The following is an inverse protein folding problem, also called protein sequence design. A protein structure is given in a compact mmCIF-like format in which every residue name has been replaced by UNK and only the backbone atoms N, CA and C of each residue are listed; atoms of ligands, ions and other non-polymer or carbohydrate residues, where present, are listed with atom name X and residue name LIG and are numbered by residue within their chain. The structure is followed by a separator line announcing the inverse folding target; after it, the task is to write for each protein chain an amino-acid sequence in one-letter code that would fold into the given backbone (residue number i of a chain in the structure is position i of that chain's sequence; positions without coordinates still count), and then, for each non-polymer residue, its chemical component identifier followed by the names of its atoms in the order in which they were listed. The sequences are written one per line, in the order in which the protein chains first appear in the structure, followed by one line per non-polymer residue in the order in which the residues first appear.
data_IF_047971711364
#
_entry.id   IF_047971711364
#
_cell.length_a   1.000
_cell.length_b   1.000
_cell.length_c   1.000
_cell.angle_alpha   90.00
_cell.angle_beta   90.00
_cell.angle_gamma   90.00
#
_symmetry.space_group_name_H-M   'P 1'
#
loop_
_entity.id
_entity.type
_entity.pdbx_description
1 polymer ?
#
# COMPACT_ATOMS: atom_id res chain seq x y z
N UNK A 1 6.48 3.16 23.53
CA UNK A 1 6.09 2.56 22.52
C UNK A 1 4.42 2.39 22.47
N UNK A 2 3.33 2.60 20.91
CA UNK A 2 2.18 1.87 21.07
C UNK A 2 2.26 0.79 20.35
N UNK A 3 1.50 -0.13 20.92
CA UNK A 3 1.65 -1.68 20.14
C UNK A 3 1.14 -1.21 19.08
N UNK A 4 2.27 -2.55 18.03
CA UNK A 4 1.50 -2.83 16.52
C UNK A 4 1.69 -4.14 16.51
N UNK A 5 0.50 -4.43 15.37
CA UNK A 5 0.23 -5.91 15.39
C UNK A 5 -0.28 -6.16 13.80
N UNK A 6 0.20 -6.63 13.26
CA UNK A 6 0.38 -7.11 11.73
C UNK A 6 -0.69 -8.29 11.70
N UNK A 7 -1.58 -8.66 11.24
CA UNK A 7 -2.30 -9.71 11.14
C UNK A 7 -3.00 -9.69 9.95
N UNK A 8 -3.84 -10.80 9.44
CA UNK A 8 -4.57 -10.99 8.54
C UNK A 8 -5.88 -10.37 8.42
N UNK A 9 -6.32 -9.80 7.78
CA UNK A 9 -7.40 -9.63 7.74
C UNK A 9 -8.88 -10.34 7.78
N UNK A 10 -10.07 -10.12 8.74
CA UNK A 10 -10.92 -10.91 8.62
C UNK A 10 -11.74 -10.21 7.55
N UNK A 11 -12.82 -11.75 7.21
CA UNK A 11 -13.66 -11.71 6.33
C UNK A 11 -14.91 -9.78 6.29
N UNK A 12 -15.16 -9.29 7.64
CA UNK A 12 -15.26 -8.39 8.21
C UNK A 12 -14.91 -6.84 7.74
N UNK A 13 -13.67 -7.48 7.98
CA UNK A 13 -13.45 -6.23 7.98
C UNK A 13 -12.82 -5.24 6.71
N UNK A 14 -13.74 -5.50 6.02
CA UNK A 14 -13.21 -4.52 4.43
C UNK A 14 -13.39 -3.30 4.57
N UNK A 15 -14.59 -2.86 5.32
CA UNK A 15 -14.97 -1.24 5.71
C UNK A 15 -13.49 -0.95 6.28
N UNK A 16 -12.69 -1.41 7.65
CA UNK A 16 -11.77 -0.81 8.41
C UNK A 16 -10.66 -0.95 7.07
N UNK A 17 -10.72 -1.51 6.04
CA UNK A 17 -9.30 -1.44 5.36
C UNK A 17 -9.63 -0.32 4.37
N UNK A 18 -10.83 -0.21 3.84
CA UNK A 18 -11.18 1.05 2.76
C UNK A 18 -11.18 2.56 3.63
N UNK A 19 -11.17 2.37 5.06
CA UNK A 19 -11.36 3.61 5.69
C UNK A 19 -9.75 3.77 5.34
N UNK A 20 -8.58 2.98 5.93
CA UNK A 20 -7.25 3.10 6.13
C UNK A 20 -6.73 3.92 4.73
N UNK A 21 -6.86 3.08 3.37
CA UNK A 21 -7.11 3.53 1.76
C UNK A 21 -7.43 4.87 1.86
N UNK A 22 -8.51 5.06 2.19
CA UNK A 22 -9.44 6.76 1.78
C UNK A 22 -8.91 7.46 2.38
N UNK A 23 -8.67 7.38 3.95
CA UNK A 23 -7.99 8.42 5.02
C UNK A 23 -6.05 9.04 4.45
N UNK A 24 -5.61 7.63 3.96
CA UNK A 24 -4.27 7.67 3.40
C UNK A 24 -4.61 8.78 1.85
N UNK A 25 -5.45 8.22 0.73
CA UNK A 25 -5.41 8.83 -0.35
C UNK A 25 -5.74 10.05 -0.43
N UNK A 26 -7.19 10.49 0.67
CA UNK A 26 -7.40 12.16 0.83
C UNK A 26 -6.38 12.91 1.10
N UNK A 27 -5.44 12.63 2.03
CA UNK A 27 -4.74 13.36 2.53
C UNK A 27 -3.36 13.25 1.94
N UNK A 28 -3.28 12.38 1.15
CA UNK A 28 -1.68 13.09 0.32
C UNK A 28 -1.63 13.11 -1.33
N UNK A 29 -2.98 14.36 -1.37
CA UNK A 29 -3.87 15.04 -2.51
C UNK A 29 -2.59 15.97 -3.45
N UNK A 30 -2.20 16.14 -2.39
CA UNK A 30 -0.21 17.17 -2.93
C UNK A 30 0.21 16.41 -3.85
N UNK A 31 0.46 15.17 -3.75
CA UNK A 31 1.74 14.36 -4.16
C UNK A 31 1.33 13.14 -5.18
N UNK A 32 0.03 12.48 -4.80
CA UNK A 32 -0.61 11.76 -5.53
C UNK A 32 -1.86 12.32 -5.58
N UNK A 33 -2.65 11.52 -6.94
CA UNK A 33 -3.74 12.09 -7.60
C UNK A 33 -5.09 12.04 -6.78
N UNK A 34 -6.28 12.29 -6.64
CA UNK A 34 -7.20 12.25 -5.80
C UNK A 34 -7.66 10.92 -6.18
N UNK A 35 -8.33 10.17 -5.42
CA UNK A 35 -9.18 9.02 -6.28
C UNK A 35 -10.23 8.91 -7.02
N UNK A 36 -10.45 8.21 -7.95
CA UNK A 36 -10.90 8.64 -9.53
C UNK A 36 -12.05 8.29 -8.73
N UNK A 37 -12.48 7.22 -8.31
CA UNK A 37 -13.92 6.83 -7.80
C UNK A 37 -14.37 7.19 -6.66
N UNK A 38 -16.10 7.57 -6.31
CA UNK A 38 -16.30 8.19 -5.05
C UNK A 38 -15.94 7.05 -4.10
N UNK A 39 -15.88 7.45 -2.67
CA UNK A 39 -15.62 6.93 -1.40
C UNK A 39 -16.56 5.65 -1.13
N UNK A 40 -17.88 5.77 -1.48
CA UNK A 40 -18.71 4.51 -1.78
C UNK A 40 -18.36 3.40 -2.35
N UNK A 41 -17.87 3.95 -3.55
CA UNK A 41 -17.33 2.78 -4.98
C UNK A 41 -16.35 1.99 -4.35
N UNK A 42 -14.93 3.12 -3.81
CA UNK A 42 -14.00 2.54 -2.86
C UNK A 42 -14.31 1.43 -2.13
N UNK A 43 -15.05 1.38 -1.23
CA UNK A 43 -15.39 0.72 -0.35
C UNK A 43 -16.25 -0.18 -0.85
N UNK A 44 -16.86 -0.39 -1.84
CA UNK A 44 -17.88 -1.55 -2.33
C UNK A 44 -16.66 -2.51 -2.95
N UNK A 45 -15.57 -1.57 -4.02
CA UNK A 45 -14.80 -2.40 -4.69
C UNK A 45 -13.76 -3.00 -3.35
N UNK A 46 -13.82 -2.68 -2.13
CA UNK A 46 -12.37 -3.44 -1.46
C UNK A 46 -13.47 -4.40 -1.02
N UNK A 47 -14.48 -4.68 -0.66
CA UNK A 47 -15.64 -5.63 0.26
C UNK A 47 -15.61 -6.60 -1.30
N UNK A 48 -16.16 -6.34 -2.56
CA UNK A 48 -16.43 -6.95 -3.81
C UNK A 48 -15.40 -8.02 -4.23
N UNK A 49 -14.18 -7.13 -4.26
CA UNK A 49 -13.32 -7.47 -5.39
C UNK A 49 -12.05 -7.85 -4.43
N UNK A 50 -11.36 -7.06 -3.66
CA UNK A 50 -10.11 -6.77 -3.11
C UNK A 50 -10.20 -8.08 -2.00
N UNK A 51 -11.35 -8.31 -1.29
CA UNK A 51 -10.91 -9.21 -0.01
C UNK A 51 -11.84 -10.64 -0.80
N UNK A 52 -12.42 -10.56 -2.11
CA UNK A 52 -12.46 -12.20 -2.43
C UNK A 52 -11.15 -11.92 -3.45
N UNK A 53 -10.49 -11.94 -3.67
CA UNK A 53 -9.59 -12.15 -4.77
C UNK A 53 -7.99 -11.93 -4.47
N UNK A 54 -7.79 -10.80 -3.43
CA UNK A 54 -6.26 -10.75 -2.98
C UNK A 54 -5.89 -11.33 -1.95
N UNK A 55 -4.77 -11.05 -1.11
CA UNK A 55 -4.42 -11.36 0.26
C UNK A 55 -4.11 -9.81 1.11
N UNK A 56 -4.61 -10.04 2.24
CA UNK A 56 -4.82 -8.71 2.85
C UNK A 56 -4.56 -8.73 4.12
N UNK A 57 -3.72 -7.64 4.41
CA UNK A 57 -2.81 -7.51 5.99
C UNK A 57 -3.40 -6.39 6.56
N UNK A 58 -3.51 -6.29 7.67
CA UNK A 58 -4.03 -5.02 8.47
C UNK A 58 -3.05 -4.62 9.54
N UNK A 59 -2.13 -3.68 9.70
CA UNK A 59 -1.72 -3.12 11.19
C UNK A 59 -2.65 -2.50 12.09
N UNK A 60 -2.78 -2.41 12.95
CA UNK A 60 -3.52 -2.61 14.16
C UNK A 60 -2.95 -2.16 15.51
N UNK A 61 -3.46 -1.31 15.86
CA UNK A 61 -2.93 -0.89 17.28
C UNK A 61 -3.39 -1.50 18.15
N UNK A 62 -2.98 -0.68 19.53
CA UNK A 62 -3.46 -1.58 21.13
C UNK A 62 -4.80 -1.68 20.97
N UNK A 63 -5.98 -0.75 20.72
CA UNK A 63 -6.95 -0.80 20.67
C UNK A 63 -7.64 -1.62 19.11
N UNK A 64 -6.92 -2.77 18.41
CA UNK A 64 -7.24 -3.40 17.56
C UNK A 64 -7.53 -2.66 16.54
N UNK A 65 -7.39 -1.50 16.49
CA UNK A 65 -8.08 -0.49 15.34
C UNK A 65 -6.95 -0.55 14.16
N UNK A 66 -7.63 -1.04 12.99
CA UNK A 66 -6.95 -0.61 12.05
C UNK A 66 -5.64 0.76 11.33
N UNK A 67 -4.89 0.74 11.15
CA UNK A 67 -3.97 1.88 10.95
C UNK A 67 -3.00 1.82 9.83
N UNK A 68 -2.59 0.40 9.47
CA UNK A 68 -2.12 0.24 7.91
C UNK A 68 -2.88 -0.89 7.62
N UNK A 69 -2.39 -0.91 5.97
CA UNK A 69 -3.03 -1.98 5.07
C UNK A 69 -2.40 -2.15 4.06
N UNK A 70 -2.13 -3.51 3.66
CA UNK A 70 -1.05 -4.37 2.36
C UNK A 70 -2.18 -4.98 2.00
N UNK A 71 -2.04 -4.83 1.08
CA UNK A 71 -2.56 -5.72 -0.39
C UNK A 71 -1.69 -6.27 -1.19
N UNK A 72 -1.54 -7.58 -1.36
CA UNK A 72 -0.81 -8.49 -2.31
C UNK A 72 -1.65 -8.95 -3.31
N UNK A 73 -1.20 -9.14 -4.40
CA UNK A 73 -1.66 -10.00 -5.29
C UNK A 73 -0.90 -10.90 -5.94
N UNK A 74 -0.46 -12.21 -5.78
CA UNK A 74 0.27 -12.99 -6.62
C UNK A 74 1.81 -12.31 -6.34
N UNK A 75 2.68 -11.96 -7.15
CA UNK A 75 4.07 -11.15 -7.62
C UNK A 75 3.69 -9.64 -7.21
N UNK A 76 2.34 -9.18 -6.92
CA UNK A 76 1.97 -7.64 -7.09
C UNK A 76 2.11 -7.23 -5.45
N UNK A 77 2.34 -6.18 -4.90
CA UNK A 77 2.18 -5.30 -3.75
C UNK A 77 1.29 -3.96 -4.34
N UNK A 78 0.18 -4.71 -4.34
CA UNK A 78 -0.90 -3.57 -4.59
C UNK A 78 -1.21 -2.35 -4.00
N UNK A 79 -1.14 -2.43 -2.48
CA UNK A 79 -1.83 -1.32 -1.61
C UNK A 79 -0.66 -1.36 -0.47
N UNK A 80 -0.19 -0.16 -0.10
CA UNK A 80 0.64 -0.03 1.25
C UNK A 80 0.49 1.35 1.63
N UNK A 81 -0.72 1.43 2.62
CA UNK A 81 -1.14 2.52 3.27
C UNK A 81 -1.07 2.63 4.79
N UNK A 82 -0.98 3.69 5.52
CA UNK A 82 -0.82 3.96 6.70
C UNK A 82 -1.89 5.02 7.11
N UNK A 83 -2.79 5.26 8.11
CA UNK A 83 -2.91 6.44 8.61
C UNK A 83 -2.42 7.53 8.93
N UNK A 84 -2.89 8.75 7.98
CA UNK A 84 -2.01 10.14 8.23
C UNK A 84 -1.30 10.13 9.90
N UNK A 85 -2.08 9.94 10.90
CA UNK A 85 -2.45 10.37 12.15
C UNK A 85 -0.61 9.07 12.36
N UNK A 86 -0.26 7.82 11.89
CA UNK A 86 0.77 7.32 12.46
C UNK A 86 2.05 7.41 11.33
N UNK A 87 1.94 8.09 10.61
CA UNK A 87 2.87 8.50 9.28
C UNK A 87 3.81 8.68 9.92
N UNK A 88 5.44 7.66 9.12
CA UNK A 88 6.62 8.30 10.17
C UNK A 88 6.69 7.65 11.55
N UNK A 89 5.94 6.75 12.23
CA UNK A 89 6.05 5.83 13.45
C UNK A 89 6.16 4.41 12.83
N UNK A 90 6.78 4.31 11.61
CA UNK A 90 7.57 2.60 11.41
C UNK A 90 6.43 1.81 11.09
N UNK A 91 5.22 2.26 11.12
CA UNK A 91 4.02 1.58 10.10
C UNK A 91 4.24 0.93 9.15
N UNK A 92 4.89 1.91 8.01
CA UNK A 92 5.05 1.56 6.87
C UNK A 92 6.26 0.74 6.58
N UNK A 93 7.44 0.84 7.06
CA UNK A 93 8.43 0.05 7.21
C UNK A 93 7.70 -1.84 7.81
N UNK A 94 6.94 -2.03 8.78
CA UNK A 94 6.78 -3.15 9.21
C UNK A 94 6.03 -3.84 8.35
N UNK A 95 5.11 -3.17 7.59
CA UNK A 95 3.94 -3.59 6.39
C UNK A 95 5.28 -4.37 5.50
N UNK A 96 6.34 -3.46 4.92
CA UNK A 96 7.08 -3.72 4.22
C UNK A 96 8.22 -4.60 4.38
N UNK A 97 8.19 -4.85 5.32
CA UNK A 97 9.04 -5.55 6.18
C UNK A 97 8.23 -7.57 5.99
N UNK A 98 7.05 -6.74 6.15
CA UNK A 98 5.89 -8.24 6.39
C UNK A 98 5.96 -8.78 4.85
N UNK A 99 5.64 -7.89 4.16
CA UNK A 99 5.33 -8.12 2.57
C UNK A 99 6.97 -8.82 1.77
N UNK A 100 8.26 -8.75 2.59
CA UNK A 100 9.38 -9.25 1.95
C UNK A 100 9.36 -10.87 2.08
N UNK A 101 8.95 -11.12 3.69
CA UNK A 101 8.81 -12.12 4.57
C UNK A 101 7.64 -13.02 3.10
N UNK A 102 6.50 -12.22 3.08
CA UNK A 102 5.38 -12.65 2.16
C UNK A 102 5.59 -13.68 0.96
N UNK A 103 6.86 -12.59 0.42
CA UNK A 103 7.26 -12.89 -0.86
C UNK A 103 8.33 -13.12 -1.54
N UNK A 104 9.25 -13.99 -0.47
CA UNK A 104 10.95 -13.63 -0.59
C UNK A 104 11.52 -13.96 -1.83
N UNK A 105 10.83 -14.34 -3.33
CA UNK A 105 10.81 -13.97 -4.16
C UNK A 105 10.77 -12.74 -5.00
N UNK A 106 10.30 -12.03 -4.27
CA UNK A 106 10.24 -10.72 -4.86
C UNK A 106 9.09 -10.19 -5.48
N UNK A 107 8.99 -9.47 -5.36
CA UNK A 107 7.28 -8.28 -6.21
C UNK A 107 7.73 -7.18 -6.11
N UNK A 108 6.92 -7.14 -7.37
CA UNK A 108 6.66 -5.39 -7.79
C UNK A 108 5.69 -4.41 -7.33
N UNK A 109 5.90 -3.34 -7.44
CA UNK A 109 4.25 -2.00 -7.62
C UNK A 109 4.62 -0.82 -8.35
N UNK A 110 3.98 -0.25 -7.99
CA UNK A 110 3.97 1.08 -8.58
C UNK A 110 3.86 2.30 -7.90
N UNK A 111 4.54 3.47 -8.17
CA UNK A 111 4.64 4.49 -7.47
C UNK A 111 4.14 5.40 -8.48
N UNK A 112 3.41 6.59 -8.20
CA UNK A 112 2.97 8.21 -9.11
C UNK A 112 4.66 8.69 -8.79
N UNK A 113 4.64 9.38 -10.10
CA UNK A 113 6.07 9.65 -10.49
C UNK A 113 5.65 11.19 -9.54
N UNK A 114 5.33 12.01 -9.07
CA UNK A 114 4.89 12.85 -8.34
C UNK A 114 4.96 12.59 -6.79
N UNK A 115 4.77 11.21 -6.58
CA UNK A 115 5.47 10.63 -5.26
C UNK A 115 6.40 10.73 -4.67
N UNK A 116 7.33 12.05 -4.48
CA UNK A 116 8.61 11.32 -4.40
C UNK A 116 8.50 11.07 -2.78
N UNK A 117 8.47 11.12 -1.39
CA UNK A 117 8.40 10.56 -0.83
C UNK A 117 8.81 8.89 -0.79
N UNK A 118 7.13 8.19 -1.40
CA UNK A 118 6.98 7.22 -1.33
C UNK A 118 8.36 6.61 -2.53
N UNK A 119 8.89 7.27 -3.46
CA UNK A 119 10.53 6.93 -4.03
C UNK A 119 11.06 6.47 -3.34
N UNK A 120 11.65 7.65 -2.14
CA UNK A 120 12.95 7.82 -1.53
C UNK A 120 12.49 6.31 -0.54
N UNK A 121 11.59 6.20 0.23
CA UNK A 121 11.32 4.94 0.88
C UNK A 121 11.57 3.83 0.68
N UNK A 122 11.11 3.50 -1.01
CA UNK A 122 11.29 2.14 -1.33
C UNK A 122 12.38 2.18 -1.90
N UNK A 123 13.08 3.10 -2.00
CA UNK A 123 14.81 3.09 -2.39
C UNK A 123 15.87 2.65 -1.53
N UNK A 124 15.42 3.04 -0.11
CA UNK A 124 15.84 2.95 1.10
C UNK A 124 16.25 1.83 1.64
N UNK A 125 15.19 0.92 1.29
CA UNK A 125 14.18 -0.57 1.58
C UNK A 125 14.98 -1.35 0.72
N UNK A 126 15.76 -1.02 -0.45
CA UNK A 126 15.97 -2.06 -1.50
C UNK A 126 15.38 -2.43 -2.59
N UNK A 127 14.33 -1.44 -3.08
CA UNK A 127 14.02 -1.14 -4.07
C UNK A 127 13.90 -0.51 -5.34
N UNK A 128 14.28 -1.22 -6.54
CA UNK A 128 15.09 -0.16 -7.74
C UNK A 128 13.74 0.03 -8.29
N UNK A 129 14.06 0.86 -9.30
CA UNK A 129 13.12 1.35 -10.42
C UNK A 129 13.23 1.21 -11.36
N UNK A 130 12.54 0.00 -12.05
CA UNK A 130 12.72 -0.68 -13.22
C UNK A 130 11.71 -0.06 -14.41
N UNK A 131 10.87 0.35 -14.66
CA UNK A 131 10.15 0.97 -15.66
C UNK A 131 9.45 2.26 -15.52
N UNK A 132 9.52 3.30 -16.22
CA UNK A 132 8.68 4.66 -15.98
C UNK A 132 7.56 4.37 -17.60
N UNK A 133 6.03 5.00 -16.91
CA UNK A 133 5.11 5.39 -17.82
C UNK A 133 4.80 6.73 -18.06
N UNK A 134 3.92 7.00 -19.05
CA UNK A 134 3.38 8.45 -19.12
C UNK A 134 1.63 8.18 -18.61
N UNK A 135 1.25 7.26 -17.69
CA UNK A 135 0.14 6.92 -16.85
C UNK A 135 -0.90 7.12 -18.05
N UNK A 136 -0.78 6.88 -19.31
CA UNK A 136 -1.79 6.45 -19.95
C UNK A 136 -2.58 5.46 -20.26
N UNK A 137 -1.89 4.63 -19.42
CA UNK A 137 -2.77 2.93 -18.92
C UNK A 137 -3.51 2.80 -17.97
N UNK A 138 -3.00 3.82 -17.10
CA UNK A 138 -3.99 4.25 -15.40
C UNK A 138 -4.70 4.73 -15.10
N UNK A 139 -5.76 4.39 -14.65
CA UNK A 139 -6.84 5.16 -14.49
C UNK A 139 -6.88 6.60 -13.91
N UNK A 140 -6.07 7.26 -13.02
CA UNK A 140 -5.56 8.25 -12.67
C UNK A 140 -5.05 9.20 -13.79
N UNK A 141 -4.59 8.61 -14.69
CA UNK A 141 -4.14 9.50 -16.35
C UNK A 141 -2.46 10.14 -15.93
N UNK A 142 -1.82 9.85 -14.58
CA UNK A 142 -0.44 9.93 -14.65
C UNK A 142 0.67 9.18 -14.20
N UNK A 143 1.77 9.86 -14.52
CA UNK A 143 2.93 9.02 -14.91
C UNK A 143 3.25 8.15 -13.56
N UNK A 144 3.80 7.29 -14.05
CA UNK A 144 4.30 6.83 -12.57
C UNK A 144 5.39 5.66 -12.81
N UNK A 145 5.95 5.13 -12.15
CA UNK A 145 7.15 3.64 -11.94
C UNK A 145 7.28 2.76 -10.94
N UNK A 146 7.53 1.92 -11.92
CA UNK A 146 7.65 0.56 -11.36
C UNK A 146 8.70 0.01 -10.80
N UNK A 147 8.47 -0.01 -9.08
CA UNK A 147 9.78 -0.26 -8.65
C UNK A 147 9.74 -2.30 -8.41
N UNK A 148 10.87 -2.40 -8.08
CA UNK A 148 11.02 -4.44 -8.49
C UNK A 148 11.62 -3.98 -6.99
N UNK A 149 11.28 -5.31 -6.05
CA UNK A 149 12.45 -6.29 -4.69
C UNK A 149 12.26 -7.67 -5.17
N UNK A 150 13.63 -7.94 -4.94
CA UNK A 150 14.15 -9.20 -4.60
C UNK A 150 14.83 -9.69 -4.18
N UNK A 151 15.24 -10.36 -3.36
CA UNK A 151 16.46 -10.93 -2.49
C UNK A 151 17.40 -10.66 -2.46
N UNK A 152 17.80 -10.83 -3.95
CA UNK A 152 19.28 -10.14 -5.03
C UNK A 152 19.30 -9.04 -5.24
N UNK A 153 18.24 -7.92 -4.97
CA UNK A 153 18.73 -7.06 -4.80
C UNK A 153 19.43 -6.47 -3.60
N UNK A 154 19.15 -7.35 -2.57
CA UNK A 154 19.55 -6.40 -1.47
C UNK A 154 21.38 -6.40 -1.31
N UNK A 155 22.17 -5.87 -0.90
CA UNK A 155 23.67 -5.43 -1.10
C UNK A 155 24.27 -6.59 -0.15
#
# INVERSE_FOLDING_TARGET
MPALKLRPAQDDEAAAAAGVWLASRWANTATIPAPVHSDDAVRRWMCETVFTTREVWLAVDADDTAIGLLVLDDAWLDDLYVVPERSGHGVGVALLELAKRLRPDGFGLWVFASNTGAQRFYQRHGLLPVERTDGAGNEEKAPDIRYLWSESSCP
#
